data_IF_275654898555
#
_entry.id   IF_275654898555
#
_cell.length_a   1.000
_cell.length_b   1.000
_cell.length_c   1.000
_cell.angle_alpha   90.00
_cell.angle_beta   90.00
_cell.angle_gamma   90.00
#
_symmetry.space_group_name_H-M   'P 1'
#
loop_
_entity.id
_entity.type
_entity.pdbx_description
1 polymer ?
#
# COMPACT_ATOMS: atom_id res chain seq x y z
N UNK A 1 -6.58 26.79 26.17
CA UNK A 1 -6.11 25.69 25.21
C UNK A 1 -4.90 24.86 25.33
N UNK A 2 -4.49 24.10 25.72
CA UNK A 2 -3.31 23.36 25.83
C UNK A 2 -2.72 23.13 24.42
N UNK A 3 -1.51 23.22 24.64
CA UNK A 3 -0.92 23.33 22.88
C UNK A 3 -0.70 21.86 23.18
N UNK A 4 -1.43 21.14 21.68
CA UNK A 4 -1.38 19.74 21.28
C UNK A 4 0.58 19.57 21.39
N UNK A 5 0.29 17.97 21.71
CA UNK A 5 1.62 17.34 21.59
C UNK A 5 1.79 17.12 20.48
N UNK A 6 1.51 17.07 19.54
CA UNK A 6 1.51 17.04 18.08
C UNK A 6 0.86 17.52 17.03
N UNK A 7 1.62 17.73 16.29
CA UNK A 7 1.75 18.84 15.28
C UNK A 7 0.65 17.85 13.84
N UNK A 8 -0.57 18.15 13.49
CA UNK A 8 -1.30 17.64 12.05
C UNK A 8 -1.68 18.27 11.13
N UNK A 9 -0.21 18.53 10.72
CA UNK A 9 -0.67 19.44 9.17
C UNK A 9 -0.22 18.78 8.14
N UNK A 10 -0.25 17.34 7.97
CA UNK A 10 -0.17 16.81 7.24
C UNK A 10 -1.75 15.75 6.68
N UNK A 11 -1.57 15.59 5.86
CA UNK A 11 -2.63 14.86 5.13
C UNK A 11 -2.77 14.09 4.06
N UNK A 12 -3.35 12.82 3.39
CA UNK A 12 -2.74 11.65 2.87
C UNK A 12 -4.10 10.74 1.67
N UNK A 13 -4.29 11.43 0.90
CA UNK A 13 -5.74 10.49 0.26
C UNK A 13 -5.43 9.38 0.08
N UNK A 14 -6.08 8.54 0.23
CA UNK A 14 -6.02 7.22 -0.17
C UNK A 14 -7.53 6.37 -1.23
N UNK A 15 -6.99 6.14 -2.69
CA UNK A 15 -8.33 5.22 -2.88
C UNK A 15 -7.63 3.35 -2.78
N UNK A 16 -8.62 3.03 -1.77
CA UNK A 16 -8.10 1.71 -1.60
C UNK A 16 -6.40 1.29 -1.10
N UNK A 17 -6.23 0.18 -0.03
CA UNK A 17 -4.54 -0.30 -0.39
C UNK A 17 -4.38 0.81 1.09
N UNK A 18 -3.08 0.57 0.93
CA UNK A 18 -2.25 1.13 2.27
C UNK A 18 -1.58 2.45 2.13
N UNK A 19 -1.26 3.27 3.52
CA UNK A 19 0.08 4.31 3.44
C UNK A 19 1.00 3.20 3.25
N UNK A 20 2.14 3.15 2.65
CA UNK A 20 3.67 2.97 2.71
C UNK A 20 4.77 4.11 3.86
N UNK A 21 5.38 3.71 4.64
CA UNK A 21 6.26 4.31 5.06
C UNK A 21 7.96 3.93 4.89
N UNK A 22 8.23 4.95 4.56
CA UNK A 22 10.11 4.10 3.77
C UNK A 22 11.18 5.32 4.32
N UNK A 23 12.08 5.62 4.72
CA UNK A 23 13.11 6.06 4.27
C UNK A 23 13.49 6.96 3.09
N UNK A 24 13.57 8.18 3.27
CA UNK A 24 13.62 9.13 2.01
C UNK A 24 14.89 8.77 1.06
N UNK A 25 16.03 8.05 1.25
CA UNK A 25 16.87 7.75 0.56
C UNK A 25 16.67 5.97 -0.04
N UNK A 26 15.89 5.29 0.56
CA UNK A 26 15.06 3.98 0.07
C UNK A 26 14.15 4.24 -0.78
N UNK A 27 13.40 4.86 -0.88
CA UNK A 27 11.90 5.39 -1.57
C UNK A 27 12.50 5.38 -3.11
N UNK A 28 13.05 5.84 -4.19
CA UNK A 28 13.78 5.65 -4.97
C UNK A 28 14.23 4.24 -5.77
N UNK A 29 14.26 3.68 -4.80
CA UNK A 29 13.70 1.90 -4.99
C UNK A 29 12.66 1.59 -5.41
N UNK A 30 11.65 2.03 -4.77
CA UNK A 30 10.16 1.49 -4.97
C UNK A 30 9.66 1.91 -6.28
N UNK A 31 9.26 0.50 -6.75
CA UNK A 31 8.99 0.57 -8.34
C UNK A 31 7.08 0.56 -8.20
N UNK A 32 6.83 0.59 -6.91
CA UNK A 32 5.12 0.17 -6.90
C UNK A 32 4.85 -0.39 -7.81
N UNK A 33 3.21 0.16 -8.18
CA UNK A 33 1.91 -0.58 -9.22
C UNK A 33 2.92 -0.51 -10.79
N UNK A 34 3.85 -0.25 -10.85
CA UNK A 34 4.75 -0.40 -12.04
C UNK A 34 4.53 -2.01 -12.71
N UNK A 35 3.93 -2.18 -13.81
CA UNK A 35 3.86 -3.88 -13.96
C UNK A 35 5.03 -4.57 -14.68
N UNK A 36 5.58 -5.49 -14.27
CA UNK A 36 6.70 -6.04 -14.40
C UNK A 36 7.53 -6.09 -15.75
N UNK A 37 6.58 -6.03 -16.89
CA UNK A 37 6.73 -6.19 -18.05
C UNK A 37 6.99 -4.70 -18.73
N UNK A 38 6.70 -3.99 -18.00
CA UNK A 38 7.09 -2.50 -18.02
C UNK A 38 8.08 -1.77 -17.58
N UNK A 39 8.56 -2.75 -16.50
CA UNK A 39 9.78 -2.57 -15.73
C UNK A 39 10.93 -3.38 -16.28
N UNK A 40 11.03 -4.65 -16.94
CA UNK A 40 11.66 -4.96 -17.74
C UNK A 40 12.04 -4.58 -19.23
N UNK A 41 11.57 -3.67 -19.76
CA UNK A 41 11.24 -2.91 -21.17
C UNK A 41 12.31 -1.58 -20.73
N UNK A 42 12.50 -1.40 -19.24
CA UNK A 42 12.80 0.04 -18.99
C UNK A 42 14.24 -0.67 -18.35
N UNK A 43 14.60 -1.20 -17.71
CA UNK A 43 15.65 -1.86 -16.45
C UNK A 43 15.71 -3.31 -16.45
N UNK A 44 16.54 -4.35 -17.29
CA UNK A 44 16.62 -5.26 -16.88
C UNK A 44 16.92 -5.95 -15.56
N UNK A 45 18.06 -4.92 -15.23
CA UNK A 45 18.62 -4.92 -14.17
C UNK A 45 18.24 -5.02 -12.65
N UNK A 46 16.89 -3.44 -12.97
CA UNK A 46 15.43 -3.20 -11.77
C UNK A 46 14.99 -4.66 -11.82
N UNK A 47 14.55 -4.84 -12.89
CA UNK A 47 13.44 -6.66 -13.32
C UNK A 47 14.15 -7.69 -12.52
N UNK A 48 15.55 -7.63 -12.43
CA UNK A 48 16.04 -8.69 -12.01
C UNK A 48 16.25 -9.00 -10.75
N UNK A 49 16.01 -7.96 -9.78
CA UNK A 49 15.74 -7.90 -8.22
C UNK A 49 14.61 -8.79 -8.16
N UNK A 50 13.63 -8.80 -9.02
CA UNK A 50 12.31 -9.90 -8.64
C UNK A 50 11.68 -10.89 -9.44
N UNK A 51 13.34 -11.69 -9.89
CA UNK A 51 13.53 -12.86 -10.56
C UNK A 51 13.53 -13.68 -9.44
N UNK A 52 12.06 -14.75 -9.39
CA UNK A 52 12.04 -16.00 -8.21
C UNK A 52 10.98 -15.11 -7.33
N UNK A 53 10.10 -14.47 -7.27
CA UNK A 53 9.07 -13.86 -6.54
C UNK A 53 7.81 -15.02 -6.81
N UNK A 54 7.13 -15.49 -5.59
CA UNK A 54 5.81 -16.70 -5.73
C UNK A 54 5.24 -16.71 -7.12
N UNK A 55 5.17 -16.64 -8.16
CA UNK A 55 4.48 -16.81 -8.93
C UNK A 55 2.94 -17.50 -8.80
N UNK A 56 1.95 -16.81 -9.02
CA UNK A 56 0.63 -17.71 -8.97
C UNK A 56 -0.33 -17.41 -10.33
N UNK A 57 -0.38 -18.15 -10.81
CA UNK A 57 -1.68 -18.02 -11.77
C UNK A 57 -3.08 -17.88 -11.54
N UNK A 58 -3.84 -17.36 -11.48
CA UNK A 58 -4.71 -15.92 -11.14
C UNK A 58 -5.60 -16.47 -12.22
N UNK A 59 -6.94 -17.58 -12.29
CA UNK A 59 -7.99 -16.62 -13.28
C UNK A 59 -9.24 -17.18 -12.49
N UNK A 60 -10.14 -16.10 -13.42
CA UNK A 60 -11.36 -15.63 -12.75
C UNK A 60 -12.63 -15.71 -14.20
N UNK A 61 -13.58 -16.44 -13.66
CA UNK A 61 -14.66 -16.07 -14.69
C UNK A 61 -15.86 -17.11 -14.56
N UNK A 62 -16.96 -17.45 -15.57
CA UNK A 62 -17.95 -18.02 -15.08
C UNK A 62 -17.82 -19.03 -16.29
N UNK A 63 -17.17 -19.19 -17.64
CA UNK A 63 -16.89 -20.20 -18.29
C UNK A 63 -16.47 -21.63 -17.24
N UNK A 64 -17.40 -22.30 -17.64
CA UNK A 64 -17.48 -24.03 -17.41
C UNK A 64 -17.69 -24.00 -15.97
N UNK A 65 -18.05 -22.68 -15.18
CA UNK A 65 -18.41 -22.78 -13.75
C UNK A 65 -16.93 -22.27 -13.52
N UNK A 66 -16.04 -21.95 -14.02
CA UNK A 66 -14.41 -22.07 -13.19
C UNK A 66 -14.32 -21.31 -11.42
N UNK A 67 -14.94 -20.23 -11.61
CA UNK A 67 -14.91 -19.23 -10.59
C UNK A 67 -13.52 -18.31 -10.62
N UNK A 68 -13.51 -17.83 -9.03
CA UNK A 68 -12.27 -17.03 -8.82
C UNK A 68 -11.00 -18.25 -8.23
N UNK A 69 -9.74 -18.44 -8.63
CA UNK A 69 -8.99 -19.17 -8.06
C UNK A 69 -7.45 -18.45 -8.33
N UNK A 70 -6.60 -19.16 -6.70
CA UNK A 70 -5.17 -18.58 -7.56
C UNK A 70 -4.41 -20.26 -7.28
N UNK A 71 -3.51 -20.41 -8.00
CA UNK A 71 -2.76 -21.57 -8.66
C UNK A 71 -1.32 -21.34 -8.47
N UNK A 72 -0.85 -21.60 -6.92
CA UNK A 72 0.68 -21.67 -6.77
C UNK A 72 1.29 -22.34 -7.97
N UNK A 73 2.43 -21.35 -7.53
CA UNK A 73 3.53 -21.97 -8.59
C UNK A 73 5.27 -21.99 -8.05
N UNK A 74 5.69 -22.58 -8.27
CA UNK A 74 7.15 -22.71 -8.12
C UNK A 74 7.99 -21.66 -8.24
N UNK A 75 7.89 -21.29 -10.09
CA UNK A 75 8.11 -20.61 -10.60
C UNK A 75 7.46 -19.75 -11.73
N UNK A 76 7.87 -18.83 -12.53
CA UNK A 76 6.93 -18.00 -13.75
C UNK A 76 7.24 -19.30 -14.81
N UNK A 77 8.28 -20.03 -14.79
CA UNK A 77 8.03 -21.46 -16.10
C UNK A 77 7.48 -21.70 -15.68
N UNK A 78 6.91 -22.55 -14.71
CA UNK A 78 5.98 -23.26 -14.02
C UNK A 78 4.41 -22.68 -14.16
N UNK A 79 4.26 -21.41 -13.98
CA UNK A 79 2.96 -20.65 -14.17
C UNK A 79 2.37 -20.58 -15.68
N UNK A 80 3.60 -20.42 -16.66
CA UNK A 80 3.25 -20.48 -17.88
C UNK A 80 3.04 -21.68 -18.61
N UNK A 81 3.43 -22.52 -18.31
CA UNK A 81 3.15 -24.09 -18.28
C UNK A 81 1.52 -24.23 -18.08
N UNK A 82 1.17 -23.83 -16.39
CA UNK A 82 -0.32 -24.39 -16.23
C UNK A 82 -0.84 -23.31 -17.04
N UNK A 83 -1.21 -22.00 -17.58
CA UNK A 83 -1.25 -21.41 -17.99
C UNK A 83 -1.51 -21.95 -19.68
N UNK A 84 -0.55 -22.40 -20.44
CA UNK A 84 -0.62 -23.11 -21.77
C UNK A 84 -1.67 -24.25 -21.62
N UNK A 85 -1.31 -25.04 -20.50
CA UNK A 85 -2.93 -26.16 -20.34
C UNK A 85 -3.99 -25.83 -19.67
N UNK A 86 -4.17 -24.96 -19.59
CA UNK A 86 -5.08 -23.96 -19.62
C UNK A 86 -5.94 -23.69 -20.71
N UNK A 87 -5.52 -22.96 -21.53
CA UNK A 87 -5.56 -23.07 -23.08
C UNK A 87 -5.80 -24.10 -23.86
N UNK A 88 -5.22 -25.47 -23.64
CA UNK A 88 -5.45 -26.47 -24.28
C UNK A 88 -6.65 -27.28 -23.45
N UNK A 89 -7.10 -26.97 -22.46
CA UNK A 89 -8.17 -27.59 -21.88
C UNK A 89 -9.54 -26.85 -22.72
N UNK A 90 -9.72 -25.45 -22.53
CA UNK A 90 -10.16 -24.97 -23.08
C UNK A 90 -10.85 -24.89 -24.10
N UNK A 91 -9.80 -25.45 -24.97
CA UNK A 91 -9.67 -25.69 -26.85
C UNK A 91 -10.56 -26.94 -26.69
N UNK A 92 -10.41 -27.88 -25.85
CA UNK A 92 -10.87 -29.29 -25.81
C UNK A 92 -11.94 -29.39 -25.14
N UNK A 93 -12.52 -28.49 -24.92
CA UNK A 93 -13.83 -28.57 -23.62
C UNK A 93 -14.83 -27.80 -24.42
N UNK A 94 -14.24 -26.58 -25.38
CA UNK A 94 -15.50 -25.33 -25.74
C UNK A 94 -14.33 -25.42 -27.13
N UNK A 95 -14.31 -25.82 -28.26
CA UNK A 95 -13.69 -25.78 -29.68
C UNK A 95 -13.44 -24.53 -30.19
N UNK A 96 -14.59 -23.79 -30.20
CA UNK A 96 -15.05 -22.25 -31.08
C UNK A 96 -14.71 -21.40 -30.04
N UNK A 97 -14.10 -21.67 -28.61
CA UNK A 97 -13.04 -20.58 -27.49
C UNK A 97 -12.33 -19.85 -28.20
N UNK A 98 -12.69 -18.24 -28.15
CA UNK A 98 -11.67 -17.18 -28.79
C UNK A 98 -11.34 -17.30 -27.45
N UNK A 99 -9.26 -17.27 -27.88
CA UNK A 99 -8.28 -17.24 -27.00
C UNK A 99 -7.63 -15.60 -27.40
N UNK A 100 -7.94 -14.85 -27.06
CA UNK A 100 -6.85 -13.20 -26.81
C UNK A 100 -5.89 -12.83 -25.90
N UNK A 101 -4.55 -12.25 -25.96
CA UNK A 101 -4.42 -11.67 -24.95
C UNK A 101 -3.94 -10.51 -25.05
N UNK A 102 -4.61 -9.41 -23.80
CA UNK A 102 -4.53 -8.25 -23.94
C UNK A 102 -3.76 -7.62 -22.42
N UNK A 103 -2.37 -6.91 -22.52
CA UNK A 103 -1.96 -6.36 -22.10
C UNK A 103 -1.35 -6.95 -20.44
N UNK A 104 -1.52 -8.51 -20.63
CA UNK A 104 -0.81 -9.62 -19.79
C UNK A 104 -1.99 -10.56 -19.27
N UNK A 105 -3.16 -9.62 -19.93
CA UNK A 105 -4.73 -11.13 -19.45
C UNK A 105 -4.42 -11.37 -20.68
N UNK A 106 -5.00 -13.12 -20.52
CA UNK A 106 -5.19 -14.02 -21.21
C UNK A 106 -7.04 -14.05 -21.29
N UNK A 107 -7.59 -13.55 -22.15
CA UNK A 107 -9.16 -13.97 -22.70
C UNK A 107 -9.37 -15.33 -22.90
N UNK A 108 -10.79 -15.85 -22.08
CA UNK A 108 -10.85 -16.89 -23.00
C UNK A 108 -12.35 -16.55 -23.27
N UNK A 109 -13.19 -16.51 -24.02
CA UNK A 109 -14.77 -16.01 -24.21
C UNK A 109 -15.47 -17.60 -25.31
N UNK A 110 -16.26 -17.83 -24.82
CA UNK A 110 -16.85 -18.85 -25.50
C UNK A 110 -18.25 -18.11 -26.21
N UNK A 111 -18.15 -18.10 -27.40
CA UNK A 111 -19.13 -17.42 -28.34
C UNK A 111 -20.64 -17.60 -28.34
N UNK A 112 -20.68 -19.24 -27.86
CA UNK A 112 -21.64 -19.80 -28.04
C UNK A 112 -22.98 -19.42 -26.84
N UNK A 113 -21.96 -19.97 -25.44
CA UNK A 113 -22.79 -19.34 -23.85
C UNK A 113 -22.49 -17.81 -23.63
N UNK A 114 -21.66 -17.05 -24.20
CA UNK A 114 -21.08 -16.16 -23.71
C UNK A 114 -20.14 -15.92 -22.75
N UNK A 115 -19.81 -16.98 -22.17
CA UNK A 115 -18.98 -17.78 -20.99
C UNK A 115 -17.87 -16.87 -21.03
N UNK A 116 -16.84 -16.75 -20.01
CA UNK A 116 -15.64 -16.06 -20.00
C UNK A 116 -15.05 -16.66 -19.30
N UNK A 117 -13.55 -16.31 -19.13
CA UNK A 117 -12.78 -16.98 -18.19
C UNK A 117 -11.56 -15.83 -18.76
N UNK A 118 -10.97 -15.58 -17.37
CA UNK A 118 -10.12 -14.34 -17.80
C UNK A 118 -8.68 -15.05 -16.98
N UNK A 119 -7.45 -14.76 -17.40
CA UNK A 119 -6.13 -15.67 -16.54
C UNK A 119 -4.93 -14.60 -17.09
N UNK A 120 -4.23 -14.74 -15.74
CA UNK A 120 -3.21 -13.72 -15.73
C UNK A 120 -1.93 -14.51 -14.51
N UNK A 121 -0.73 -14.04 -14.94
CA UNK A 121 0.16 -14.50 -14.12
C UNK A 121 0.49 -13.60 -12.84
N UNK A 122 0.27 -13.51 -11.70
CA UNK A 122 0.28 -12.80 -10.37
C UNK A 122 1.65 -13.20 -9.89
N UNK A 123 2.16 -12.45 -9.34
CA UNK A 123 2.06 -11.01 -9.25
C UNK A 123 2.68 -9.99 -10.21
N UNK A 124 1.34 -8.70 -10.65
CA UNK A 124 2.37 -8.24 -11.68
C UNK A 124 3.22 -7.06 -11.41
N UNK A 125 3.23 -6.82 -10.02
CA UNK A 125 4.16 -5.77 -10.06
C UNK A 125 4.56 -5.70 -8.50
N UNK A 126 5.56 -5.04 -8.02
CA UNK A 126 6.19 -5.43 -6.85
C UNK A 126 4.98 -4.84 -5.63
N UNK A 127 4.15 -4.03 -5.57
CA UNK A 127 2.95 -3.38 -5.20
C UNK A 127 1.89 -4.87 -4.80
N UNK A 128 1.87 -6.15 -5.66
CA UNK A 128 0.63 -6.95 -6.06
C UNK A 128 1.63 -7.85 -4.94
N UNK A 129 2.63 -7.92 -5.23
CA UNK A 129 3.79 -8.85 -4.65
C UNK A 129 3.86 -8.76 -2.99
N UNK A 130 3.92 -7.77 -2.91
CA UNK A 130 3.96 -7.01 -1.41
C UNK A 130 2.64 -7.21 -0.94
N UNK A 131 1.30 -7.01 -1.38
CA UNK A 131 0.13 -7.01 -0.96
C UNK A 131 -0.30 -8.80 -0.85
N UNK A 132 -0.49 -9.52 -1.90
CA UNK A 132 -0.57 -11.28 -1.85
C UNK A 132 -0.13 -11.35 -0.55
N UNK A 133 1.12 -11.30 -0.09
CA UNK A 133 1.95 -12.35 0.81
C UNK A 133 1.35 -11.41 2.31
N UNK A 134 0.52 -10.36 2.15
CA UNK A 134 0.06 -9.93 3.52
C UNK A 134 -1.61 -9.39 3.33
N UNK A 135 -2.05 -9.99 2.95
CA UNK A 135 -3.48 -10.05 2.64
C UNK A 135 -4.20 -10.25 3.65
N UNK A 136 -4.15 -10.73 4.70
CA UNK A 136 -4.84 -10.73 6.05
C UNK A 136 -3.97 -9.49 7.08
N UNK A 137 -2.81 -8.98 6.63
CA UNK A 137 -2.41 -8.29 8.06
C UNK A 137 -2.85 -6.83 7.61
N UNK A 138 -2.90 -6.41 8.63
CA UNK A 138 -2.97 -4.75 9.06
C UNK A 138 -2.12 -3.96 8.96
N UNK A 139 -1.23 -4.10 9.18
CA UNK A 139 0.39 -3.96 8.68
C UNK A 139 1.69 -4.82 8.51
N UNK A 140 2.28 -4.29 7.67
CA UNK A 140 3.66 -5.38 7.41
C UNK A 140 4.75 -4.62 6.69
N UNK A 141 6.12 -5.07 7.17
CA UNK A 141 7.27 -4.61 6.83
C UNK A 141 7.53 -5.90 4.89
N UNK A 142 8.15 -4.46 4.28
CA UNK A 142 8.17 -5.11 2.63
C UNK A 142 9.69 -4.73 2.73
N UNK A 143 10.44 -5.82 2.20
CA UNK A 143 11.89 -5.35 1.89
C UNK A 143 11.83 -5.07 0.70
N UNK A 144 12.52 -4.28 -0.10
CA UNK A 144 12.10 -3.77 -1.87
C UNK A 144 13.62 -3.30 -1.88
N UNK A 145 14.42 -3.21 -3.04
CA UNK A 145 14.95 -2.85 -3.56
C UNK A 145 16.79 -3.57 -3.03
N UNK A 146 17.76 -2.95 -2.77
CA UNK A 146 19.01 -3.15 -2.27
C UNK A 146 19.02 -2.57 -0.96
N UNK A 147 18.45 -3.89 -0.02
CA UNK A 147 18.71 -3.75 1.56
C UNK A 147 17.64 -2.49 2.43
N UNK A 148 16.95 -1.99 1.54
CA UNK A 148 15.60 -1.27 1.99
C UNK A 148 14.53 -1.53 2.13
N UNK A 149 13.69 -1.17 3.74
CA UNK A 149 12.42 -1.52 4.09
C UNK A 149 11.22 -0.48 4.02
N UNK A 150 10.17 -0.71 3.94
CA UNK A 150 9.07 -0.01 4.40
C UNK A 150 7.70 -0.70 4.77
N UNK A 151 7.44 0.52 5.85
CA UNK A 151 6.38 -0.23 6.19
C UNK A 151 4.94 -0.20 5.93
N UNK A 152 3.97 -0.79 5.19
CA UNK A 152 2.78 -0.83 4.80
C UNK A 152 1.91 -0.89 6.05
N UNK A 153 0.48 0.17 6.19
CA UNK A 153 -0.45 0.13 7.02
C UNK A 153 -2.11 -0.11 6.10
N UNK A 154 -2.47 -0.93 5.92
CA UNK A 154 -3.52 -1.22 5.30
C UNK A 154 -4.88 0.19 6.13
N UNK A 155 -5.23 0.63 5.01
CA UNK A 155 -6.34 1.77 5.63
C UNK A 155 -7.41 1.72 4.83
N UNK A 156 -7.53 0.67 3.89
CA UNK A 156 -8.37 1.37 2.66
C UNK A 156 -9.25 2.34 2.09
N UNK A 157 -10.08 2.74 1.56
CA UNK A 157 -10.72 4.39 1.20
C UNK A 157 -10.55 5.19 2.24
N UNK A 158 -10.02 6.04 2.17
CA UNK A 158 -10.28 7.41 3.16
C UNK A 158 -8.95 8.50 3.06
N UNK A 159 -9.10 9.32 3.67
CA UNK A 159 -7.91 10.55 4.30
C UNK A 159 -7.29 10.12 5.44
N UNK A 160 -5.99 10.26 5.12
CA UNK A 160 -5.41 9.85 6.78
C UNK A 160 -4.63 10.63 7.05
N UNK A 161 -4.70 11.33 8.37
CA UNK A 161 -4.10 12.34 8.82
C UNK A 161 -2.76 11.93 9.79
N UNK A 162 -1.57 12.75 9.58
CA UNK A 162 -0.80 12.32 10.51
C UNK A 162 -0.11 13.56 11.25
N UNK A 163 0.09 13.25 12.54
CA UNK A 163 0.13 13.61 13.42
C UNK A 163 1.85 13.22 13.54
N UNK A 164 2.36 14.91 13.87
CA UNK A 164 4.02 14.63 14.44
C UNK A 164 4.15 15.21 15.90
N UNK A 165 4.95 14.60 16.72
CA UNK A 165 5.27 15.02 18.06
C UNK A 165 6.07 16.22 18.04
N UNK A 166 6.66 17.10 18.97
CA UNK A 166 7.16 18.09 18.32
C UNK A 166 8.72 17.46 18.83
N UNK A 167 9.13 16.58 19.36
CA UNK A 167 10.43 15.77 19.33
C UNK A 167 10.51 15.15 18.25
N UNK A 168 9.66 14.73 17.40
CA UNK A 168 9.80 13.89 16.29
C UNK A 168 10.53 13.27 16.33
N UNK A 169 10.10 12.27 17.25
CA UNK A 169 10.37 10.60 17.81
C UNK A 169 9.31 10.11 17.56
N UNK A 170 8.14 10.59 17.51
CA UNK A 170 6.67 10.12 17.46
C UNK A 170 5.78 10.28 16.49
N UNK A 171 5.40 9.57 15.49
CA UNK A 171 4.42 9.42 14.65
C UNK A 171 3.06 9.08 14.87
N UNK A 172 1.98 9.74 14.55
CA UNK A 172 0.76 9.10 14.36
C UNK A 172 0.22 9.03 12.96
N UNK A 173 -0.30 7.85 12.42
CA UNK A 173 -0.96 8.18 11.05
C UNK A 173 -2.45 7.79 11.43
N UNK A 174 -3.73 8.43 11.41
CA UNK A 174 -4.78 8.34 11.94
C UNK A 174 -5.98 8.27 10.55
N UNK A 175 -7.11 7.63 10.32
CA UNK A 175 -7.96 7.62 9.83
C UNK A 175 -9.10 7.19 10.48
N UNK A 176 -9.96 7.85 10.26
CA UNK A 176 -11.34 8.29 11.40
C UNK A 176 -12.67 8.48 10.66
N UNK A 177 -13.70 7.94 10.99
CA UNK A 177 -14.77 8.36 9.93
C UNK A 177 -15.82 9.14 10.96
N UNK A 178 -15.93 10.35 10.03
CA UNK A 178 -17.12 11.61 10.85
C UNK A 178 -18.34 10.77 10.58
N UNK A 179 -19.70 11.40 11.64
CA UNK A 179 -20.73 10.96 11.78
C UNK A 179 -21.85 11.61 11.02
N UNK A 180 -20.82 13.59 10.58
CA UNK A 180 -21.63 13.88 9.84
C UNK A 180 -20.77 15.28 9.07
N UNK A 181 -21.06 15.62 8.03
CA UNK A 181 -20.66 16.81 7.73
C UNK A 181 -20.49 18.60 8.74
N UNK A 182 -21.64 18.37 9.44
CA UNK A 182 -21.64 19.06 10.55
C UNK A 182 -20.86 18.96 11.47
N UNK A 183 -20.50 17.71 12.07
CA UNK A 183 -19.83 17.54 13.23
C UNK A 183 -18.21 17.57 13.04
N UNK A 184 -17.56 17.13 11.64
CA UNK A 184 -16.33 16.83 10.83
C UNK A 184 -15.51 17.63 11.53
N UNK A 185 -15.66 18.94 12.06
CA UNK A 185 -14.32 19.51 12.91
C UNK A 185 -14.19 19.01 14.00
N UNK A 186 -15.48 19.13 14.68
CA UNK A 186 -15.14 18.74 16.29
C UNK A 186 -14.62 17.35 16.56
N UNK A 187 -15.92 16.40 15.43
CA UNK A 187 -15.30 15.03 15.19
C UNK A 187 -13.37 14.43 14.94
N UNK A 188 -13.16 15.69 14.19
CA UNK A 188 -11.90 15.41 14.05
C UNK A 188 -10.48 15.87 15.10
N UNK A 189 -11.01 16.58 15.68
CA UNK A 189 -10.53 16.93 17.25
C UNK A 189 -10.71 16.07 18.19
N UNK A 190 -11.68 15.42 18.13
CA UNK A 190 -12.12 14.47 19.63
C UNK A 190 -11.50 13.45 19.06
N UNK A 191 -10.99 12.97 17.67
CA UNK A 191 -10.57 11.64 17.50
C UNK A 191 -8.80 11.99 17.31
N UNK A 192 -8.33 13.13 17.35
CA UNK A 192 -6.82 13.23 17.44
C UNK A 192 -6.35 13.50 18.52
N UNK A 193 -7.21 14.23 19.60
CA UNK A 193 -7.12 14.07 21.40
C UNK A 193 -7.28 12.61 21.84
N UNK A 194 -8.25 11.96 21.35
CA UNK A 194 -8.12 10.75 21.91
C UNK A 194 -7.48 10.16 21.56
N UNK A 195 -6.65 9.89 20.30
CA UNK A 195 -5.28 8.89 20.01
C UNK A 195 -4.27 9.52 20.34
N UNK A 196 -4.13 11.32 20.32
CA UNK A 196 -2.29 11.60 21.23
C UNK A 196 -2.72 11.47 22.73
N UNK A 197 -3.93 10.56 23.51
CA UNK A 197 -4.02 10.41 24.85
C UNK A 197 -3.87 8.59 24.69
N UNK A 198 -3.93 7.72 23.71
CA UNK A 198 -3.85 6.32 23.85
C UNK A 198 -2.30 6.24 24.32
N UNK A 199 -2.22 4.95 24.78
CA UNK A 199 -1.05 4.30 25.16
C UNK A 199 -1.12 3.79 24.36
N UNK A 200 0.53 3.40 23.81
CA UNK A 200 0.52 2.35 22.66
C UNK A 200 0.36 0.90 23.00
N UNK A 201 0.27 0.57 21.79
CA UNK A 201 -0.61 -1.26 21.57
C UNK A 201 1.03 -1.79 21.96
N UNK A 202 0.38 -3.30 21.64
CA UNK A 202 1.62 -4.33 21.80
C UNK A 202 2.16 -4.12 19.96
N UNK A 203 3.80 -3.93 19.70
CA UNK A 203 4.29 -3.90 19.07
C UNK A 203 3.95 -5.10 17.83
N UNK A 204 3.76 -4.31 16.60
CA UNK A 204 3.28 -5.42 15.42
C UNK A 204 4.51 -5.51 14.33
N UNK A 205 5.56 -4.37 14.29
CA UNK A 205 6.56 -4.44 13.18
C UNK A 205 7.80 -3.54 13.79
N UNK A 206 8.77 -3.26 13.49
CA UNK A 206 9.72 -2.30 13.51
C UNK A 206 10.19 -1.87 12.21
N UNK A 207 10.57 -0.63 12.40
CA UNK A 207 10.92 0.11 11.14
C UNK A 207 12.55 1.32 11.51
N UNK A 208 13.20 0.56 10.83
CA UNK A 208 14.94 1.46 11.03
C UNK A 208 14.82 2.44 10.04
N UNK A 209 14.66 3.99 10.67
CA UNK A 209 15.40 5.12 9.97
C UNK A 209 16.43 5.68 9.93
N UNK A 210 17.49 5.39 8.64
CA UNK A 210 18.50 6.09 8.80
C UNK A 210 18.73 7.36 8.50
N UNK A 211 18.42 8.53 8.17
CA UNK A 211 18.04 9.34 7.56
C UNK A 211 16.77 10.11 8.62
N UNK A 212 16.89 11.45 8.48
CA UNK A 212 16.07 12.64 9.50
C UNK A 212 15.05 12.69 8.42
N UNK A 213 14.83 11.81 7.60
CA UNK A 213 13.23 12.21 6.61
C UNK A 213 12.57 10.78 6.65
N UNK A 214 11.38 10.75 6.93
CA UNK A 214 11.11 9.41 5.93
C UNK A 214 9.58 9.91 4.91
N UNK A 215 9.26 8.97 4.02
CA UNK A 215 8.09 9.50 2.90
C UNK A 215 7.24 8.57 3.56
N UNK A 216 5.97 9.70 3.74
CA UNK A 216 4.70 8.38 3.85
C UNK A 216 3.72 8.92 2.74
N UNK A 217 3.21 7.78 2.08
CA UNK A 217 3.18 7.74 0.60
C UNK A 217 1.59 6.80 0.39
N UNK A 218 0.76 7.08 -0.46
CA UNK A 218 -0.18 6.00 -0.47
C UNK A 218 0.46 4.94 -1.51
N UNK A 219 0.52 3.96 -1.40
CA UNK A 219 1.35 2.72 -1.41
C UNK A 219 1.72 2.24 -3.23
N UNK A 220 0.52 2.66 -3.70
CA UNK A 220 0.57 1.87 -5.15
C UNK A 220 1.51 3.21 -5.87
N UNK A 221 2.06 4.25 -5.67
CA UNK A 221 2.97 5.45 -6.47
C UNK A 221 4.13 5.21 -6.12
N UNK A 222 4.95 4.84 -7.05
CA UNK A 222 6.73 4.90 -7.81
C UNK A 222 6.83 6.37 -7.84
N UNK A 223 8.18 6.84 -7.31
CA UNK A 223 9.06 7.96 -7.08
C UNK A 223 8.55 8.91 -8.53
N UNK A 224 8.58 7.85 -9.50
CA UNK A 224 8.71 8.24 -10.96
C UNK A 224 6.81 9.15 -11.39
N UNK A 225 6.09 8.44 -10.54
CA UNK A 225 4.42 8.98 -10.63
C UNK A 225 4.50 10.34 -10.14
N UNK A 226 5.30 11.14 -9.27
CA UNK A 226 4.82 12.17 -8.68
C UNK A 226 5.48 13.16 -9.35
N UNK A 227 4.61 14.09 -9.97
CA UNK A 227 4.77 15.24 -10.22
C UNK A 227 6.10 16.02 -9.74
N UNK A 228 6.93 16.43 -10.66
CA UNK A 228 8.36 17.11 -9.76
C UNK A 228 8.81 16.74 -8.69
N UNK A 229 9.04 15.45 -8.31
CA UNK A 229 9.62 15.01 -7.18
C UNK A 229 10.93 14.93 -7.82
N UNK A 230 11.91 15.76 -6.39
CA UNK A 230 13.48 15.62 -6.63
C UNK A 230 13.77 15.34 -4.93
N UNK A 231 14.06 14.00 -4.86
CA UNK A 231 14.77 13.36 -3.48
C UNK A 231 16.00 14.15 -2.82
N UNK A 232 16.45 15.16 -3.52
CA UNK A 232 17.60 15.84 -3.45
C UNK A 232 17.13 17.01 -2.62
N UNK A 233 16.34 17.85 -3.14
CA UNK A 233 15.35 18.95 -2.67
C UNK A 233 14.17 18.39 -1.35
N UNK A 234 13.95 17.20 -1.57
CA UNK A 234 12.98 16.97 -0.11
C UNK A 234 14.18 17.10 0.82
N UNK A 235 15.19 16.44 0.44
CA UNK A 235 16.26 16.20 1.81
C UNK A 235 17.10 17.48 2.36
N UNK A 236 16.87 18.41 1.96
CA UNK A 236 17.35 19.78 1.95
C UNK A 236 16.06 20.36 2.95
N UNK A 237 15.06 20.49 2.06
CA UNK A 237 14.10 20.73 3.10
C UNK A 237 14.14 21.17 4.83
N UNK A 238 13.83 22.34 4.97
CA UNK A 238 13.62 22.12 7.12
C UNK A 238 12.22 21.75 7.01
N UNK A 239 11.61 21.89 6.43
CA UNK A 239 10.10 21.61 7.03
C UNK A 239 9.28 20.28 6.18
N UNK A 240 7.93 19.87 7.02
CA UNK A 240 7.65 18.66 6.02
C UNK A 240 7.06 18.78 4.91
N UNK A 241 7.47 17.99 3.39
CA UNK A 241 7.34 18.52 2.10
C UNK A 241 6.21 17.90 2.10
N UNK A 242 4.79 18.02 1.33
CA UNK A 242 3.98 17.58 0.66
C UNK A 242 4.16 16.75 -1.05
N UNK A 243 4.01 15.89 -1.65
CA UNK A 243 3.43 15.21 -2.72
C UNK A 243 2.78 15.16 -3.21
N UNK A 244 2.68 15.24 -3.85
CA UNK A 244 1.46 15.30 -4.95
C UNK A 244 1.31 15.16 -6.20
N UNK A 245 0.49 14.67 -6.70
CA UNK A 245 -0.03 14.72 -8.14
C UNK A 245 -1.83 14.56 -8.73
N UNK A 246 -2.42 15.24 -9.71
CA UNK A 246 -3.64 15.73 -10.52
C UNK A 246 -4.88 15.06 -9.51
N UNK A 247 -5.16 14.69 -8.54
CA UNK A 247 -5.95 14.52 -7.71
C UNK A 247 -6.34 15.22 -6.18
N UNK A 248 -7.33 15.87 -5.82
CA UNK A 248 -7.93 17.16 -4.98
C UNK A 248 -7.00 16.48 -3.70
N UNK A 249 -7.05 15.14 -2.97
CA UNK A 249 -6.65 14.97 -1.41
C UNK A 249 -4.95 14.95 -1.42
N UNK A 250 -3.87 14.88 -2.16
CA UNK A 250 -2.52 14.92 -1.87
C UNK A 250 -2.35 13.46 -2.19
N UNK A 251 -0.71 13.20 -2.38
CA UNK A 251 -0.64 11.31 -2.48
C UNK A 251 0.13 11.04 -1.36
N UNK A 252 0.70 11.80 -0.68
CA UNK A 252 1.88 11.62 0.41
C UNK A 252 2.39 13.24 0.87
N UNK A 253 3.64 12.35 1.69
CA UNK A 253 4.47 13.93 2.31
C UNK A 253 5.78 13.53 2.53
N UNK A 254 6.73 14.36 2.71
CA UNK A 254 7.86 13.99 3.33
C UNK A 254 8.13 14.38 4.62
N UNK A 255 8.44 13.77 5.55
CA UNK A 255 7.99 14.12 7.25
C UNK A 255 9.65 13.65 7.78
N UNK A 256 10.20 15.21 8.34
CA UNK A 256 11.04 14.94 9.55
C UNK A 256 11.06 14.59 10.47
N UNK A 257 11.88 13.18 10.94
CA UNK A 257 11.66 12.49 11.96
C UNK A 257 13.20 12.46 12.65
N UNK A 258 13.35 12.02 13.82
CA UNK A 258 14.61 11.39 14.22
C UNK A 258 15.34 10.25 13.81
N UNK A 259 16.45 10.16 13.48
CA UNK A 259 16.78 8.78 12.88
C UNK A 259 16.66 7.66 14.16
N UNK A 260 16.61 6.51 13.93
CA UNK A 260 16.86 5.51 15.13
C UNK A 260 15.45 4.01 14.50
N UNK A 261 15.84 3.39 15.53
CA UNK A 261 14.54 2.11 15.57
C UNK A 261 13.16 2.86 15.76
N UNK A 262 12.14 2.97 15.12
CA UNK A 262 10.77 2.76 15.28
C UNK A 262 10.12 1.74 15.95
N UNK A 263 9.41 1.31 16.78
CA UNK A 263 8.52 0.25 16.94
C UNK A 263 7.24 0.58 16.62
N UNK A 264 6.47 -0.06 15.72
CA UNK A 264 5.13 0.28 15.55
C UNK A 264 4.31 -0.85 15.88
N UNK A 265 2.89 0.09 16.49
CA UNK A 265 2.15 -0.40 17.58
C UNK A 265 0.48 0.12 16.12
N UNK A 266 -0.78 -0.85 16.56
CA UNK A 266 -1.65 -0.40 15.87
C UNK A 266 -2.94 0.06 17.03
N UNK A 267 -3.90 0.35 16.69
CA UNK A 267 -5.21 0.36 17.30
C UNK A 267 -6.39 0.89 16.98
N UNK A 268 -7.16 0.95 17.21
CA UNK A 268 -8.52 1.05 17.01
C UNK A 268 -9.89 1.26 17.75
N UNK A 269 -11.18 2.17 17.70
CA UNK A 269 -11.52 2.42 18.28
C UNK A 269 -12.70 2.69 17.48
N UNK A 270 -13.93 1.88 18.21
CA UNK A 270 -15.41 1.62 17.41
C UNK A 270 -16.29 2.75 18.06
N UNK A 271 -17.22 3.37 17.19
CA UNK A 271 -18.32 4.30 17.99
C UNK A 271 -18.96 4.03 19.38
N UNK A 272 -19.59 4.73 20.13
CA UNK A 272 -19.87 4.27 21.58
C UNK A 272 -20.89 4.97 22.14
N UNK A 273 -22.19 5.09 21.88
CA UNK A 273 -23.29 5.81 22.80
C UNK A 273 -23.04 6.09 24.44
N UNK A 274 -22.35 5.19 24.43
CA UNK A 274 -22.28 5.12 26.49
C UNK A 274 -21.30 6.49 26.66
N UNK A 275 -20.22 6.42 25.54
CA UNK A 275 -18.92 7.73 25.71
C UNK A 275 -19.11 8.49 24.66
N UNK A 276 -20.63 8.91 24.28
CA UNK A 276 -20.99 10.30 22.85
C UNK A 276 -19.84 10.60 22.01
N UNK A 277 -19.57 8.95 21.78
CA UNK A 277 -18.41 9.00 20.33
C UNK A 277 -19.10 8.49 19.39
N UNK A 278 -19.44 9.89 18.22
CA UNK A 278 -20.11 8.78 16.97
C UNK A 278 -19.53 8.57 15.89
N UNK A 279 -17.78 8.82 16.15
CA UNK A 279 -16.77 8.62 15.21
C UNK A 279 -16.12 6.76 15.41
N UNK A 280 -15.56 6.55 14.29
CA UNK A 280 -14.60 5.44 14.66
C UNK A 280 -13.13 6.31 14.40
N UNK A 281 -12.27 4.75 14.76
CA UNK A 281 -10.82 5.64 14.26
C UNK A 281 -10.16 4.19 14.26
N UNK A 282 -9.08 4.32 13.44
CA UNK A 282 -7.78 2.70 13.18
C UNK A 282 -6.79 4.22 13.42
N UNK A 283 -5.41 3.62 14.29
CA UNK A 283 -4.17 4.28 13.64
C UNK A 283 -3.19 3.01 13.73
N UNK A 284 -1.89 3.93 13.40
CA UNK A 284 -0.45 3.11 13.09
C UNK A 284 0.04 4.46 13.87
N UNK A 285 0.69 3.62 15.15
CA UNK A 285 1.79 4.60 15.65
C UNK A 285 3.05 4.23 15.19
N UNK A 286 3.92 5.08 15.21
CA UNK A 286 5.19 4.72 15.30
C UNK A 286 6.05 5.77 16.53
N UNK A 287 6.89 4.76 17.28
CA UNK A 287 7.29 5.19 18.95
C UNK A 287 8.90 5.24 18.42
N UNK A 288 10.16 5.82 18.49
CA UNK A 288 11.28 5.83 18.45
C UNK A 288 11.86 4.71 19.49
N UNK A 289 12.54 3.62 19.35
CA UNK A 289 13.00 3.48 20.60
C UNK A 289 13.79 3.33 21.70
N UNK A 290 14.08 4.21 22.33
CA UNK A 290 14.99 4.44 23.63
C UNK A 290 16.42 3.33 23.36
N UNK A 291 17.13 3.82 23.12
CA UNK A 291 18.67 2.88 23.38
C UNK A 291 18.85 2.62 24.78
#
# INVERSE_FOLDING_TARGET
MGDSAFDWNVKVGCTGGPIMLADLQDFPQWTGAIPFRVLRERSDADAARFTGRQTVLHFWGNLGGAGERFVECDSEEEARAKLDGLRVMAKKNCPDVVITEEKGLTHFRDPASGGELRAELEPQSEYDASWQRNYDADAWIHAFGDGARALFWFVGDDLVHIGQSKARSELILLKHTVASSETAAEDNAAARAYVEAASPGEPVAELTLSTSRLVAIWAPIAPEELDGFDAGAAAAATESTKLGVALDKGIGAVLRVEPGRYVVSLGKVEPSKGEQRPWSARWCRLTRATV
#
